data_IF_756348251150
#
_entry.id   IF_756348251150
#
_cell.length_a   1.000
_cell.length_b   1.000
_cell.length_c   1.000
_cell.angle_alpha   90.00
_cell.angle_beta   90.00
_cell.angle_gamma   90.00
#
_symmetry.space_group_name_H-M   'P 1'
#
loop_
_entity.id
_entity.type
_entity.pdbx_description
1 polymer ?
#
# COMPACT_ATOMS: atom_id res chain seq x y z
N UNK A 1 26.21 -4.55 3.09
CA UNK A 1 26.75 -2.85 2.93
C UNK A 1 27.05 -2.00 3.96
N UNK A 2 27.75 -1.36 4.38
CA UNK A 2 28.01 -0.41 5.23
C UNK A 2 27.31 0.84 5.73
N UNK A 3 27.43 1.49 6.22
CA UNK A 3 26.30 2.43 6.61
C UNK A 3 26.47 3.53 5.77
N UNK A 4 27.74 4.08 5.82
CA UNK A 4 27.98 5.19 4.75
C UNK A 4 27.50 4.72 2.77
N UNK A 5 27.84 3.64 2.82
CA UNK A 5 27.85 2.50 1.67
C UNK A 5 26.06 3.52 1.16
N UNK A 6 25.27 2.97 2.17
CA UNK A 6 23.79 3.36 1.87
C UNK A 6 23.40 4.91 2.41
N UNK A 7 24.12 5.73 2.85
CA UNK A 7 23.98 6.93 2.95
C UNK A 7 24.57 7.73 1.27
N UNK A 8 25.86 7.29 0.94
CA UNK A 8 26.01 7.64 -0.71
C UNK A 8 25.23 7.45 -1.58
N UNK A 9 24.64 6.13 -1.46
CA UNK A 9 23.56 5.63 -2.34
C UNK A 9 22.57 6.24 -1.92
N UNK A 10 21.85 6.88 -0.97
CA UNK A 10 20.52 7.60 -1.47
C UNK A 10 20.90 9.35 -1.57
N UNK A 11 22.27 9.39 -1.40
CA UNK A 11 22.55 11.03 -1.81
C UNK A 11 22.47 10.63 -3.13
N UNK A 12 23.40 9.71 -3.87
CA UNK A 12 23.25 9.87 -5.12
C UNK A 12 22.01 9.76 -5.92
N UNK A 13 20.97 8.97 -5.54
CA UNK A 13 19.75 8.96 -6.32
C UNK A 13 18.97 10.53 -5.49
N UNK A 14 19.05 11.44 -4.67
CA UNK A 14 19.04 12.52 -4.65
C UNK A 14 19.33 13.28 -5.66
N UNK A 15 21.09 13.17 -6.11
CA UNK A 15 21.46 13.67 -6.99
C UNK A 15 20.45 13.67 -8.69
N UNK A 16 20.27 12.33 -8.65
CA UNK A 16 19.70 11.72 -10.25
C UNK A 16 18.35 12.70 -10.06
N UNK A 17 17.37 13.03 -9.00
CA UNK A 17 16.39 13.40 -9.01
C UNK A 17 16.64 14.75 -9.44
N UNK A 18 17.50 15.38 -8.65
CA UNK A 18 17.72 17.30 -9.19
C UNK A 18 18.18 17.56 -10.45
N UNK A 19 18.83 16.55 -10.97
CA UNK A 19 19.36 16.47 -12.60
C UNK A 19 17.85 15.99 -13.37
N UNK A 20 17.44 15.49 -12.90
CA UNK A 20 15.70 15.13 -13.69
C UNK A 20 15.90 13.43 -14.11
N UNK A 21 16.76 12.45 -13.70
CA UNK A 21 17.44 11.20 -14.48
C UNK A 21 16.52 10.86 -13.49
N UNK A 22 15.31 10.78 -14.29
CA UNK A 22 14.51 10.21 -13.72
C UNK A 22 12.89 9.80 -14.99
N UNK A 23 12.16 8.36 -15.07
CA UNK A 23 11.17 8.28 -15.58
C UNK A 23 9.97 8.91 -15.59
N UNK A 24 9.17 9.84 -16.58
CA UNK A 24 8.53 10.41 -16.39
C UNK A 24 6.96 9.36 -15.82
N UNK A 25 7.33 7.85 -16.33
CA UNK A 25 6.24 7.23 -15.86
C UNK A 25 6.07 7.33 -14.44
N UNK A 26 7.29 7.11 -14.02
CA UNK A 26 7.35 6.84 -12.57
C UNK A 26 6.32 8.40 -11.57
N UNK A 27 6.22 9.38 -11.89
CA UNK A 27 5.39 10.41 -11.68
C UNK A 27 3.84 10.28 -11.69
N UNK A 28 3.44 9.48 -13.18
CA UNK A 28 2.15 9.26 -12.86
C UNK A 28 1.94 7.44 -11.88
N UNK A 29 2.28 7.10 -12.04
CA UNK A 29 2.64 5.71 -10.97
C UNK A 29 2.46 5.86 -9.80
N UNK A 30 3.44 6.86 -9.21
CA UNK A 30 3.00 7.87 -8.09
C UNK A 30 1.76 8.30 -7.66
N UNK A 31 1.13 9.43 -8.39
CA UNK A 31 0.17 9.31 -8.55
C UNK A 31 -0.85 8.63 -8.25
N UNK A 32 -0.80 7.57 -9.20
CA UNK A 32 -2.21 6.51 -9.18
C UNK A 32 -1.97 5.57 -7.65
N UNK A 33 -0.76 5.72 -7.25
CA UNK A 33 -0.40 4.68 -5.38
C UNK A 33 -0.88 5.75 -4.43
N UNK A 34 -0.92 6.88 -4.84
CA UNK A 34 -1.44 8.17 -3.87
C UNK A 34 -2.83 7.91 -4.14
N UNK A 35 -3.27 7.56 -5.40
CA UNK A 35 -5.14 7.37 -5.30
C UNK A 35 -5.69 6.38 -4.98
N UNK A 36 -4.64 5.16 -5.18
CA UNK A 36 -4.99 4.28 -4.40
C UNK A 36 -5.28 4.09 -3.06
N UNK A 37 -3.86 4.54 -2.44
CA UNK A 37 -4.47 4.75 -1.01
C UNK A 37 -5.54 5.33 -0.37
N UNK A 38 -5.48 6.34 -0.97
CA UNK A 38 -6.91 7.43 -0.62
C UNK A 38 -8.04 6.96 -0.59
N UNK A 39 -8.20 6.23 -1.96
CA UNK A 39 -9.77 5.21 -2.19
C UNK A 39 -9.43 3.82 -1.03
N UNK A 40 -8.61 3.41 -0.62
CA UNK A 40 -8.72 2.27 0.33
C UNK A 40 -8.70 2.93 1.62
N UNK A 41 -8.38 4.00 1.75
CA UNK A 41 -8.39 4.90 3.44
C UNK A 41 -9.77 4.99 3.95
N UNK A 42 -10.29 5.71 2.50
CA UNK A 42 -11.98 6.23 2.45
C UNK A 42 -12.45 4.56 3.01
N UNK A 43 -12.38 3.81 2.75
CA UNK A 43 -12.95 2.41 2.72
C UNK A 43 -13.61 2.98 4.59
N UNK A 44 -12.76 2.71 5.33
CA UNK A 44 -13.40 2.65 6.48
C UNK A 44 -13.64 4.02 7.21
N UNK A 45 -14.41 4.11 8.40
CA UNK A 45 -15.59 5.13 8.97
C UNK A 45 -14.19 5.69 9.63
N UNK A 46 -13.49 5.23 10.08
CA UNK A 46 -12.57 5.49 10.91
C UNK A 46 -11.29 6.58 10.25
N UNK A 47 -10.73 6.05 8.50
CA UNK A 47 -10.31 6.64 7.44
C UNK A 47 -10.92 8.04 7.63
N UNK A 48 -12.22 7.97 7.25
CA UNK A 48 -12.66 9.53 6.64
C UNK A 48 -12.90 10.23 7.87
N UNK A 49 -13.15 9.89 8.81
CA UNK A 49 -12.55 10.59 10.32
C UNK A 49 -11.84 11.32 10.86
N UNK A 50 -10.17 10.13 10.64
CA UNK A 50 -9.40 10.75 10.50
C UNK A 50 -8.83 11.76 9.47
N UNK A 51 -9.29 11.84 8.43
CA UNK A 51 -9.12 12.81 7.08
C UNK A 51 -9.72 14.45 7.62
N UNK A 52 -11.41 14.06 8.73
CA UNK A 52 -11.87 15.63 8.81
C UNK A 52 -10.54 15.79 10.03
N UNK A 53 -10.22 14.98 10.97
CA UNK A 53 -9.24 15.45 12.44
C UNK A 53 -8.38 15.87 11.89
N UNK A 54 -7.58 15.36 11.26
CA UNK A 54 -6.15 16.14 10.62
C UNK A 54 -6.22 16.86 9.65
N UNK A 55 -7.63 17.30 8.92
CA UNK A 55 -7.30 19.01 8.21
C UNK A 55 -7.63 20.10 9.35
N UNK A 56 -8.56 19.46 10.19
CA UNK A 56 -8.41 20.63 11.51
C UNK A 56 -7.23 21.10 12.54
N UNK A 57 -6.86 20.01 12.73
CA UNK A 57 -5.32 20.04 13.39
C UNK A 57 -4.41 20.77 12.75
N UNK A 58 -4.29 20.40 11.42
CA UNK A 58 -3.21 20.94 10.42
C UNK A 58 -3.47 22.54 10.00
N UNK A 59 -5.19 22.90 10.23
CA UNK A 59 -5.51 24.21 9.84
C UNK A 59 -5.29 24.25 7.85
N UNK A 60 -5.93 22.86 7.57
CA UNK A 60 -5.97 22.94 6.42
C UNK A 60 -7.24 23.09 5.76
N UNK A 61 -7.80 23.88 4.53
CA UNK A 61 -8.59 24.10 3.86
C UNK A 61 -9.22 22.69 3.37
N UNK A 62 -10.58 22.20 3.69
CA UNK A 62 -11.37 20.97 3.61
C UNK A 62 -11.18 21.14 1.79
N UNK A 63 -11.17 21.99 0.86
CA UNK A 63 -11.36 22.41 -0.34
C UNK A 63 -9.88 21.88 -0.73
N UNK A 64 -8.85 21.88 -0.08
CA UNK A 64 -7.27 21.46 -0.71
C UNK A 64 -7.13 19.84 -0.70
N UNK A 65 -7.83 19.44 0.56
CA UNK A 65 -7.58 18.26 1.23
C UNK A 65 -8.59 17.03 -0.35
N UNK A 66 -9.41 17.52 -0.77
CA UNK A 66 -10.12 16.89 -1.44
C UNK A 66 -10.12 16.62 -3.02
N UNK A 67 -9.11 18.01 -3.51
CA UNK A 67 -8.15 17.95 -4.11
C UNK A 67 -6.87 18.02 -4.64
N UNK A 68 -6.49 17.64 -3.70
CA UNK A 68 -4.57 17.03 -3.64
C UNK A 68 -4.62 16.01 -4.67
N UNK A 69 -5.22 14.90 -4.98
CA UNK A 69 -4.63 13.99 -6.22
C UNK A 69 -4.83 14.80 -7.40
N UNK A 70 -6.21 15.75 -7.69
CA UNK A 70 -6.14 16.45 -8.85
C UNK A 70 -5.16 17.54 -8.84
N UNK A 71 -4.32 18.00 -7.70
CA UNK A 71 -3.13 19.12 -8.13
C UNK A 71 -1.97 18.43 -8.07
N UNK A 72 -2.05 17.29 -7.74
CA UNK A 72 -0.44 16.43 -7.86
C UNK A 72 -0.51 15.62 -9.16
N UNK A 73 -1.88 15.54 -10.12
CA UNK A 73 -1.90 15.27 -11.42
C UNK A 73 -1.60 16.12 -12.55
N UNK A 74 -1.35 17.72 -11.79
CA UNK A 74 -0.86 18.79 -12.95
C UNK A 74 0.87 18.57 -12.62
N UNK A 75 1.37 18.57 -12.04
CA UNK A 75 2.90 18.49 -11.56
C UNK A 75 3.47 18.08 -12.79
N UNK A 76 4.51 18.20 -13.37
CA UNK A 76 5.61 18.16 -14.40
C UNK A 76 7.04 17.72 -13.73
N UNK A 77 7.42 16.80 -14.45
CA UNK A 77 9.19 16.72 -13.87
C UNK A 77 9.68 17.93 -13.86
N UNK A 78 9.30 19.00 -14.24
CA UNK A 78 10.70 20.36 -14.35
C UNK A 78 9.95 20.94 -12.77
N UNK A 79 8.58 20.14 -12.25
CA UNK A 79 8.30 21.13 -10.97
C UNK A 79 9.21 20.39 -9.40
N UNK A 80 9.05 19.12 -10.17
CA UNK A 80 9.42 17.90 -8.96
C UNK A 80 11.40 18.28 -9.22
N UNK A 81 11.45 18.80 -10.33
CA UNK A 81 13.38 19.05 -10.33
C UNK A 81 13.46 20.20 -9.97
N UNK A 82 12.68 21.48 -9.84
CA UNK A 82 12.93 22.32 -8.98
C UNK A 82 12.75 22.25 -7.69
N UNK A 83 11.71 22.31 -7.12
CA UNK A 83 11.81 21.10 -5.87
C UNK A 83 12.86 21.12 -5.61
N UNK A 84 13.15 19.51 -5.90
CA UNK A 84 14.33 18.87 -5.34
C UNK A 84 15.52 19.81 -5.40
N UNK A 85 16.29 20.48 -6.59
CA UNK A 85 17.03 21.90 -6.01
C UNK A 85 16.88 22.45 -5.12
N UNK A 86 15.82 22.96 -4.83
CA UNK A 86 15.31 23.80 -4.13
C UNK A 86 15.38 23.65 -2.79
N UNK A 87 15.29 22.40 -2.19
CA UNK A 87 15.07 21.85 -0.65
C UNK A 87 15.67 20.53 -0.43
N UNK A 88 16.21 19.95 -1.34
CA UNK A 88 17.42 18.88 -1.35
C UNK A 88 19.28 19.06 -1.54
N UNK A 89 19.27 20.25 -0.77
CA UNK A 89 20.60 20.40 -1.26
C UNK A 89 21.52 20.01 -0.39
N UNK A 90 22.59 19.44 -0.82
CA UNK A 90 23.99 18.28 -0.05
C UNK A 90 24.32 19.36 0.91
N UNK A 91 23.95 20.22 1.93
CA UNK A 91 24.24 21.29 3.22
C UNK A 91 22.86 20.89 4.28
N UNK A 92 21.65 20.61 3.89
CA UNK A 92 20.77 20.78 4.92
C UNK A 92 20.14 19.46 4.95
N UNK A 93 20.87 18.50 5.30
CA UNK A 93 20.44 17.15 6.32
C UNK A 93 21.04 16.62 6.94
N UNK A 94 20.07 16.13 7.46
CA UNK A 94 21.15 15.29 9.03
C UNK A 94 20.64 13.91 9.03
N UNK A 95 22.27 13.24 9.48
CA UNK A 95 22.50 11.90 9.02
C UNK A 95 22.10 10.98 10.83
N UNK A 96 20.96 9.91 10.96
CA UNK A 96 21.12 9.29 12.10
C UNK A 96 21.30 8.05 12.08
N UNK A 97 22.48 7.36 12.33
CA UNK A 97 23.39 5.82 12.40
C UNK A 97 22.29 5.39 13.47
N UNK A 98 21.64 4.40 13.42
CA UNK A 98 21.57 3.21 14.52
C UNK A 98 22.81 2.22 14.36
N UNK A 99 22.86 1.88 15.14
CA UNK A 99 24.57 1.04 15.64
C UNK A 99 23.71 -0.14 16.48
N UNK A 100 24.07 -1.22 16.31
CA UNK A 100 23.88 -2.26 17.45
C UNK A 100 24.88 -2.09 18.55
N UNK A 101 24.68 -2.24 19.98
CA UNK A 101 25.19 -2.43 20.95
C UNK A 101 25.13 -1.37 21.75
N UNK A 102 25.51 -0.77 22.52
CA UNK A 102 25.30 0.10 23.74
C UNK A 102 26.58 1.33 23.73
N UNK A 103 26.02 2.62 23.25
CA UNK A 103 26.77 3.95 23.49
C UNK A 103 27.36 3.69 24.61
N UNK A 104 28.77 3.96 25.11
CA UNK A 104 29.59 4.46 25.60
C UNK A 104 29.56 5.55 26.55
N UNK A 105 29.55 6.27 25.81
CA UNK A 105 28.71 8.02 26.06
C UNK A 105 27.71 8.38 26.36
N UNK A 106 26.70 7.28 26.09
CA UNK A 106 25.32 7.40 26.24
C UNK A 106 24.76 8.21 27.82
N UNK A 107 24.28 9.79 26.98
CA UNK A 107 24.30 11.07 28.63
C UNK A 107 22.93 10.38 28.87
N UNK A 108 22.69 9.85 30.61
CA UNK A 108 21.65 9.59 30.74
C UNK A 108 20.66 10.81 31.24
N UNK A 109 19.87 11.18 30.45
CA UNK A 109 19.06 12.25 30.78
C UNK A 109 18.30 11.96 31.78
N UNK A 110 18.16 13.00 33.22
CA UNK A 110 17.66 13.13 34.24
C UNK A 110 15.85 13.47 33.81
N UNK A 111 14.69 12.08 33.56
CA UNK A 111 13.87 12.35 33.65
C UNK A 111 12.66 13.16 34.12
N UNK A 112 12.20 14.08 33.49
CA UNK A 112 11.66 15.39 34.16
C UNK A 112 10.91 14.92 34.70
N UNK A 113 10.80 15.78 36.13
CA UNK A 113 8.86 15.25 37.01
C UNK A 113 8.03 15.86 36.02
N UNK A 114 7.09 14.58 36.21
CA UNK A 114 5.71 14.73 35.37
C UNK A 114 4.63 15.28 36.21
N UNK A 115 3.98 16.36 36.45
CA UNK A 115 3.03 16.88 37.43
C UNK A 115 1.96 15.97 36.57
N UNK A 116 1.37 14.90 37.38
CA UNK A 116 0.07 13.99 36.88
C UNK A 116 -0.67 15.34 36.88
N UNK A 117 -1.86 14.78 35.95
CA UNK A 117 -2.45 15.34 35.20
C UNK A 117 -3.82 14.78 36.21
N UNK A 118 -4.55 15.71 37.03
CA UNK A 118 -5.84 15.13 37.39
C UNK A 118 -7.19 14.58 36.77
N UNK A 119 -7.18 13.34 36.31
CA UNK A 119 -7.94 13.26 35.36
C UNK A 119 -9.45 12.87 35.87
N UNK A 120 -10.44 13.55 35.53
CA UNK A 120 -11.92 13.85 36.40
C UNK A 120 -12.53 12.55 35.55
N UNK A 121 -12.30 11.36 35.42
CA UNK A 121 -12.92 10.07 34.82
C UNK A 121 -14.70 9.71 35.11
N UNK A 122 -14.74 10.48 36.12
CA UNK A 122 -16.62 10.35 36.58
C UNK A 122 -17.40 11.68 36.30
N UNK A 123 -16.61 13.17 35.77
CA UNK A 123 -17.04 13.77 35.37
C UNK A 123 -17.07 13.87 33.57
N UNK A 124 -18.60 13.92 32.99
CA UNK A 124 -18.62 14.32 31.34
C UNK A 124 -19.14 15.64 31.42
N UNK A 125 -18.11 16.30 30.38
CA UNK A 125 -18.68 17.39 29.70
C UNK A 125 -20.33 17.62 29.76
N UNK A 126 -21.13 18.52 29.26
CA UNK A 126 -22.05 19.37 28.92
C UNK A 126 -22.55 18.19 27.46
N UNK A 127 -21.07 18.63 26.68
CA UNK A 127 -21.41 18.16 25.45
C UNK A 127 -21.19 16.46 24.98
N UNK A 128 -20.66 16.06 25.90
CA UNK A 128 -20.72 14.53 25.84
C UNK A 128 -21.63 14.12 26.24
N UNK A 129 -22.39 14.58 27.12
CA UNK A 129 -23.72 14.00 27.74
C UNK A 129 -24.53 14.19 26.86
N UNK A 130 -24.78 15.38 25.94
CA UNK A 130 -25.67 15.44 24.55
C UNK A 130 -25.18 14.46 23.45
N UNK A 131 -24.18 14.03 23.41
CA UNK A 131 -23.92 13.34 22.74
C UNK A 131 -24.27 11.47 22.97
N UNK A 132 -24.22 11.30 24.15
CA UNK A 132 -24.26 10.37 24.67
C UNK A 132 -25.56 10.29 25.09
N UNK A 133 -26.74 10.58 24.89
CA UNK A 133 -28.45 10.56 25.22
C UNK A 133 -28.70 11.24 23.94
N UNK A 134 -28.34 11.66 22.55
CA UNK A 134 -28.64 11.47 21.70
C UNK A 134 -29.54 10.36 21.04
N UNK A 135 -30.18 9.98 20.66
CA UNK A 135 -31.09 9.12 19.86
C UNK A 135 -30.28 8.45 18.62
N UNK A 136 -29.99 7.78 18.90
CA UNK A 136 -29.28 7.18 17.21
C UNK A 136 -30.11 5.96 17.15
N UNK A 137 -30.46 5.97 15.61
CA UNK A 137 -31.58 5.08 14.83
C UNK A 137 -30.44 3.59 14.80
N UNK A 138 -30.96 2.72 15.28
CA UNK A 138 -30.28 1.38 15.28
C UNK A 138 -30.05 1.10 13.59
N UNK A 139 -28.38 0.56 13.37
CA UNK A 139 -28.38 0.22 12.22
C UNK A 139 -28.90 -1.57 11.78
N UNK A 140 -29.72 -1.61 10.91
CA UNK A 140 -30.04 -3.04 10.73
C UNK A 140 -29.24 -3.49 9.49
N UNK A 141 -28.42 -5.02 9.91
CA UNK A 141 -28.03 -5.48 9.09
C UNK A 141 -28.43 -5.76 7.71
N UNK A 142 -28.20 -5.15 6.54
CA UNK A 142 -28.05 -5.83 5.25
C UNK A 142 -27.05 -7.80 5.26
N UNK A 143 -28.19 -8.37 4.84
CA UNK A 143 -27.75 -9.84 4.56
C UNK A 143 -27.59 -9.87 3.38
N UNK A 144 -26.42 -10.06 2.66
CA UNK A 144 -26.50 -10.60 1.14
C UNK A 144 -26.98 -12.29 0.84
N UNK A 145 -27.89 -11.77 -0.05
CA UNK A 145 -28.66 -12.77 -0.81
C UNK A 145 -27.24 -13.69 -1.64
N UNK A 146 -26.79 -14.38 -1.98
CA UNK A 146 -25.87 -14.83 -3.03
C UNK A 146 -26.27 -15.15 -4.30
N UNK A 147 -27.88 -15.05 -4.58
CA UNK A 147 -28.06 -15.47 -5.79
C UNK A 147 -28.91 -14.22 -6.27
N UNK A 148 -29.38 -13.38 -5.64
CA UNK A 148 -29.65 -11.99 -5.93
C UNK A 148 -28.50 -10.62 -6.30
N UNK A 149 -27.62 -11.17 -5.20
CA UNK A 149 -26.36 -10.01 -5.31
C UNK A 149 -25.01 -9.85 -5.79
N UNK A 150 -25.09 -11.64 -6.44
CA UNK A 150 -24.15 -12.23 -7.03
C UNK A 150 -24.39 -12.07 -8.21
N UNK A 151 -23.73 -11.98 -9.79
CA UNK A 151 -23.81 -12.61 -10.67
C UNK A 151 -23.17 -13.43 -10.75
N UNK A 152 -23.49 -14.46 -11.30
CA UNK A 152 -23.16 -15.94 -11.60
C UNK A 152 -22.65 -16.53 -13.33
N UNK A 153 -21.51 -15.84 -13.39
CA UNK A 153 -21.03 -16.08 -15.03
C UNK A 153 -19.87 -17.24 -14.89
N UNK A 154 -19.49 -17.53 -16.07
CA UNK A 154 -18.52 -18.46 -16.49
C UNK A 154 -17.30 -17.87 -17.47
N UNK A 155 -16.37 -18.61 -17.45
CA UNK A 155 -14.96 -18.30 -18.43
C UNK A 155 -15.29 -18.95 -19.31
N UNK A 156 -14.06 -18.51 -20.45
CA UNK A 156 -14.27 -19.65 -21.25
C UNK A 156 -14.07 -21.13 -21.10
N UNK A 157 -13.00 -21.49 -19.95
CA UNK A 157 -12.71 -22.85 -20.03
C UNK A 157 -13.77 -23.44 -18.80
N UNK A 158 -14.59 -22.79 -18.70
CA UNK A 158 -16.11 -23.48 -17.70
C UNK A 158 -16.29 -22.92 -16.40
N UNK A 159 -15.01 -22.31 -15.85
CA UNK A 159 -14.36 -22.25 -14.54
C UNK A 159 -15.68 -20.58 -13.97
N UNK A 160 -16.16 -21.19 -12.71
CA UNK A 160 -17.37 -20.47 -12.37
C UNK A 160 -16.33 -18.99 -12.22
N UNK A 161 -17.42 -17.65 -11.81
CA UNK A 161 -16.74 -16.80 -11.40
C UNK A 161 -18.21 -16.00 -11.00
N UNK A 162 -17.90 -15.94 -9.56
CA UNK A 162 -18.90 -14.93 -8.57
C UNK A 162 -18.62 -13.71 -9.14
N UNK A 163 -19.62 -12.41 -9.43
CA UNK A 163 -18.74 -11.26 -9.97
C UNK A 163 -20.34 -10.47 -8.21
N UNK A 164 -19.79 -9.27 -8.16
CA UNK A 164 -20.12 -8.36 -7.21
C UNK A 164 -19.44 -6.94 -8.31
N UNK A 165 -20.35 -5.94 -8.77
CA UNK A 165 -20.17 -5.13 -8.66
C UNK A 165 -19.69 -3.98 -7.44
N UNK A 166 -18.04 -3.43 -7.50
CA UNK A 166 -18.45 -2.63 -6.70
C UNK A 166 -18.86 -1.09 -7.11
N UNK A 167 -19.48 -0.69 -6.02
CA UNK A 167 -20.40 0.36 -6.00
C UNK A 167 -19.92 1.95 -5.39
N UNK A 168 -19.19 1.31 -4.17
CA UNK A 168 -18.63 2.64 -3.28
C UNK A 168 -17.47 2.92 -3.55
N UNK A 169 -16.40 2.64 -4.42
CA UNK A 169 -15.64 3.26 -4.82
C UNK A 169 -15.05 2.42 -6.49
N UNK A 170 -13.80 3.28 -6.98
CA UNK A 170 -12.86 2.66 -8.33
C UNK A 170 -11.96 1.65 -8.34
N UNK A 171 -12.42 1.03 -6.28
CA UNK A 171 -11.07 -0.12 -6.66
C UNK A 171 -12.23 -1.59 -6.75
N UNK A 172 -11.08 -2.47 -7.33
CA UNK A 172 -11.37 -3.92 -7.72
C UNK A 172 -10.73 -4.50 -7.01
N UNK A 173 -10.99 -5.99 -6.73
CA UNK A 173 -10.45 -6.82 -6.18
C UNK A 173 -10.85 -8.70 -6.68
N UNK A 174 -10.10 -8.80 -7.45
CA UNK A 174 -10.09 -10.72 -8.30
C UNK A 174 -9.40 -11.24 -7.06
N UNK A 175 -10.16 -12.59 -7.16
CA UNK A 175 -9.65 -13.45 -6.36
C UNK A 175 -9.26 -14.98 -7.12
N UNK A 176 -8.54 -15.57 -7.21
CA UNK A 176 -8.83 -17.13 -7.59
C UNK A 176 -8.51 -17.66 -6.40
N UNK A 177 -9.61 -18.86 -6.81
CA UNK A 177 -9.54 -20.25 -5.65
C UNK A 177 -9.23 -21.28 -6.45
N UNK A 178 -8.00 -21.72 -5.32
CA UNK A 178 -7.45 -23.51 -5.92
C UNK A 178 -7.70 -23.82 -4.84
N UNK A 179 -8.46 -25.02 -4.89
CA UNK A 179 -8.77 -26.46 -4.26
C UNK A 179 -7.75 -27.24 -3.97
N UNK A 180 -6.46 -26.95 -3.79
CA UNK A 180 -5.01 -27.24 -3.11
C UNK A 180 -4.80 -25.73 -2.26
N UNK A 181 -4.19 -26.51 -1.15
CA UNK A 181 -3.59 -26.53 -0.12
C UNK A 181 -2.12 -26.96 0.31
N UNK A 182 -1.86 -26.46 1.66
CA UNK A 182 -0.62 -26.71 2.74
C UNK A 182 -1.06 -28.55 2.69
N UNK A 183 -2.01 -29.00 3.24
CA UNK A 183 -2.68 -30.39 3.27
C UNK A 183 -2.25 -31.34 2.29
N UNK A 184 -2.17 -30.78 0.88
CA UNK A 184 -1.89 -31.56 -0.21
C UNK A 184 -0.48 -31.75 -0.63
N UNK A 185 0.11 -30.24 -0.24
CA UNK A 185 1.07 -30.12 -1.02
C UNK A 185 2.10 -29.30 0.15
N UNK A 186 2.77 -29.48 1.01
CA UNK A 186 3.73 -28.55 2.32
C UNK A 186 4.99 -27.58 1.84
N UNK A 187 5.04 -27.98 0.20
CA UNK A 187 5.87 -27.19 -0.57
C UNK A 187 5.36 -25.71 -1.26
N UNK A 188 3.65 -26.05 -1.39
CA UNK A 188 2.95 -24.74 -1.67
C UNK A 188 3.54 -23.53 -0.77
N UNK A 189 3.74 -23.09 0.12
CA UNK A 189 3.90 -21.97 0.58
C UNK A 189 4.89 -21.62 -0.19
N UNK A 190 6.50 -22.02 0.40
CA UNK A 190 7.56 -21.60 -0.05
C UNK A 190 7.14 -21.26 -1.80
N UNK A 191 6.63 -22.08 -2.45
CA UNK A 191 6.86 -21.97 -3.69
C UNK A 191 5.98 -20.59 -4.41
N UNK A 192 4.83 -20.60 -3.78
CA UNK A 192 4.17 -19.17 -3.56
C UNK A 192 4.54 -17.89 -2.87
N UNK A 193 5.73 -17.96 -2.02
CA UNK A 193 6.29 -16.80 -1.53
C UNK A 193 7.73 -16.86 -2.45
N UNK A 194 8.30 -17.74 -3.22
CA UNK A 194 9.18 -18.14 -4.09
C UNK A 194 8.73 -16.78 -5.79
N UNK A 195 7.45 -17.08 -6.10
CA UNK A 195 6.50 -16.36 -6.95
C UNK A 195 7.02 -14.55 -6.97
N UNK A 196 6.91 -14.00 -6.31
CA UNK A 196 7.03 -12.89 -5.73
C UNK A 196 8.78 -12.61 -6.49
N UNK A 197 9.90 -13.27 -6.52
CA UNK A 197 10.86 -13.05 -6.77
C UNK A 197 10.97 -13.48 -8.31
N UNK A 198 10.19 -13.92 -9.02
CA UNK A 198 10.40 -14.59 -10.29
C UNK A 198 9.76 -13.14 -11.52
N UNK A 199 10.60 -13.49 -12.35
CA UNK A 199 10.11 -12.23 -13.67
C UNK A 199 9.74 -13.81 -15.01
N UNK A 200 9.69 -13.01 -16.30
CA UNK A 200 8.95 -14.09 -17.16
C UNK A 200 10.22 -13.16 -18.23
N UNK A 201 10.27 -14.38 -19.41
CA UNK A 201 11.25 -14.68 -20.39
C UNK A 201 11.94 -12.54 -20.83
N UNK A 202 10.85 -12.14 -20.92
CA UNK A 202 10.90 -10.58 -21.36
C UNK A 202 11.22 -9.84 -20.08
N UNK A 203 10.71 -9.66 -18.84
CA UNK A 203 10.85 -8.96 -18.10
C UNK A 203 11.49 -9.63 -16.42
N UNK A 204 12.52 -8.69 -16.00
CA UNK A 204 13.45 -9.16 -14.56
C UNK A 204 12.03 -9.11 -13.57
N UNK A 205 12.24 -9.75 -12.76
CA UNK A 205 11.04 -8.87 -11.16
C UNK A 205 11.06 -7.71 -11.34
N UNK A 206 12.00 -7.13 -10.73
CA UNK A 206 12.30 -5.77 -10.79
C UNK A 206 11.22 -4.92 -11.69
N UNK A 207 11.22 -5.30 -13.33
CA UNK A 207 10.47 -4.48 -13.92
C UNK A 207 9.01 -5.38 -13.39
N UNK A 208 8.61 -6.52 -13.67
CA UNK A 208 7.63 -6.50 -13.25
C UNK A 208 6.98 -6.09 -12.28
N UNK A 209 7.60 -5.82 -11.08
CA UNK A 209 7.42 -4.78 -9.81
C UNK A 209 6.75 -3.53 -10.16
N UNK A 210 7.86 -3.02 -11.40
CA UNK A 210 7.93 -1.86 -11.49
C UNK A 210 6.47 -1.74 -12.30
N UNK A 211 6.03 -2.47 -13.26
CA UNK A 211 4.85 -2.49 -13.89
C UNK A 211 3.62 -2.46 -12.75
N UNK A 212 3.60 -3.47 -11.70
CA UNK A 212 2.38 -3.37 -11.23
C UNK A 212 2.27 -2.21 -10.16
N UNK A 213 3.28 -1.45 -9.51
CA UNK A 213 3.59 -0.25 -9.21
C UNK A 213 2.86 0.88 -9.73
N UNK A 214 2.71 1.25 -11.37
CA UNK A 214 2.64 1.68 -12.38
C UNK A 214 1.06 1.85 -12.72
N UNK A 215 0.58 0.48 -12.64
CA UNK A 215 -0.83 0.13 -12.52
C UNK A 215 -1.39 0.20 -11.31
N UNK A 216 -0.47 0.91 -10.09
CA UNK A 216 -1.55 0.91 -9.00
C UNK A 216 -2.42 -0.34 -8.53
N UNK A 217 -1.40 -1.74 -9.12
CA UNK A 217 -2.09 -2.71 -9.03
C UNK A 217 -0.90 -3.46 -7.90
N UNK A 218 -1.43 -4.37 -7.31
CA UNK A 218 -0.59 -5.44 -6.36
C UNK A 218 -1.32 -7.30 -6.66
N UNK A 219 -1.13 -8.18 -6.28
CA UNK A 219 -1.29 -9.09 -5.87
C UNK A 219 -0.67 -10.38 -4.90
N UNK A 220 -1.06 -11.15 -3.96
CA UNK A 220 -0.57 -11.49 -3.01
C UNK A 220 -1.33 -13.01 -3.13
N UNK A 221 0.03 -14.08 -2.67
CA UNK A 221 -0.84 -15.58 -2.51
C UNK A 221 -1.14 -15.68 -0.91
N UNK A 222 -2.03 -16.23 -0.55
CA UNK A 222 -2.59 -17.42 0.72
C UNK A 222 -3.25 -18.38 0.34
N UNK A 223 -2.18 -19.44 1.11
CA UNK A 223 -2.02 -20.40 0.81
C UNK A 223 -2.75 -21.21 1.78
N UNK A 224 -3.88 -21.66 2.36
CA UNK A 224 -4.41 -22.19 3.54
C UNK A 224 -4.38 -23.69 3.38
N UNK A 225 -4.60 -24.22 4.24
CA UNK A 225 -4.78 -25.90 4.21
C UNK A 225 -5.63 -26.69 3.41
N UNK A 226 -6.59 -26.00 3.17
CA UNK A 226 -7.03 -26.82 2.12
C UNK A 226 -7.42 -26.18 0.39
N UNK A 227 -7.01 -24.61 0.50
CA UNK A 227 -7.38 -24.10 -0.60
C UNK A 227 -6.05 -22.65 -0.34
N UNK A 228 -5.47 -22.56 -1.32
CA UNK A 228 -5.15 -20.96 -1.89
C UNK A 228 -5.43 -19.87 -2.62
N UNK A 229 -5.59 -19.09 -2.22
CA UNK A 229 -6.14 -17.74 -2.72
C UNK A 229 -5.11 -17.30 -3.33
N UNK A 230 -5.32 -16.33 -4.13
CA UNK A 230 -4.52 -15.45 -5.44
C UNK A 230 -5.31 -13.97 -4.98
N UNK A 231 -5.20 -13.07 -4.70
CA UNK A 231 -5.98 -11.89 -4.54
C UNK A 231 -5.15 -11.27 -5.60
N UNK A 232 -5.63 -10.41 -6.48
CA UNK A 232 -5.65 -9.28 -7.13
C UNK A 232 -6.34 -7.96 -6.92
N UNK A 233 -5.45 -6.47 -6.68
CA UNK A 233 -6.49 -5.83 -6.62
C UNK A 233 -5.95 -4.24 -7.06
N UNK A 234 -6.55 -3.23 -6.93
CA UNK A 234 -6.03 -2.08 -7.28
C UNK A 234 -6.96 -1.04 -7.66
N UNK A 235 -6.62 -0.32 -8.64
CA UNK A 235 -7.36 0.71 -9.50
C UNK A 235 -8.24 -0.19 -10.68
N UNK A 236 -9.80 0.19 -10.78
CA UNK A 236 -9.99 -0.60 -11.54
C UNK A 236 -10.15 -0.41 -12.70
N UNK A 237 -9.54 0.88 -13.13
CA UNK A 237 -9.14 1.33 -14.57
C UNK A 237 -8.12 0.51 -15.11
N UNK A 238 -7.19 -0.03 -14.60
CA UNK A 238 -6.11 -0.67 -14.63
C UNK A 238 -6.64 -2.50 -14.70
N UNK A 239 -7.72 -2.83 -14.15
CA UNK A 239 -7.96 -4.61 -13.86
C UNK A 239 -7.16 -4.92 -15.33
N UNK A 240 -7.81 -4.91 -16.64
CA UNK A 240 -7.24 -5.83 -17.85
C UNK A 240 -6.13 -5.78 -17.62
N UNK A 241 -5.15 -4.66 -17.72
CA UNK A 241 -4.18 -4.84 -17.54
C UNK A 241 -3.14 -5.62 -16.23
N UNK A 242 -3.30 -5.24 -15.51
CA UNK A 242 -3.13 -6.21 -13.86
C UNK A 242 -3.49 -7.67 -14.13
N UNK A 243 -4.37 -8.36 -14.75
CA UNK A 243 -4.77 -9.25 -15.16
C UNK A 243 -3.76 -10.04 -15.77
N UNK A 244 -3.56 -9.45 -17.32
CA UNK A 244 -2.40 -9.78 -17.87
C UNK A 244 -1.32 -9.87 -18.02
N UNK A 245 -0.73 -9.13 -17.25
CA UNK A 245 0.74 -9.48 -16.29
C UNK A 245 0.87 -10.48 -15.18
N UNK A 246 -0.78 -10.64 -14.55
CA UNK A 246 -0.19 -11.91 -13.68
C UNK A 246 -0.17 -13.32 -14.19
N UNK A 247 -1.27 -12.93 -15.13
CA UNK A 247 -1.50 -14.50 -15.70
C UNK A 247 -0.34 -14.43 -17.00
N UNK A 248 0.30 -13.30 -17.46
CA UNK A 248 1.63 -13.59 -17.87
C UNK A 248 2.48 -14.34 -17.02
N UNK A 249 3.23 -13.69 -15.94
CA UNK A 249 3.75 -14.44 -14.69
C UNK A 249 3.63 -15.58 -14.65
N UNK A 250 2.41 -16.49 -14.34
CA UNK A 250 2.04 -17.56 -14.07
C UNK A 250 2.69 -18.48 -15.37
N UNK A 251 2.11 -17.82 -16.41
CA UNK A 251 2.01 -18.81 -17.81
C UNK A 251 3.51 -18.76 -18.35
N UNK A 252 4.66 -17.90 -17.73
CA UNK A 252 6.17 -17.62 -18.44
C UNK A 252 7.05 -17.38 -17.44
N UNK A 253 6.80 -18.02 -15.99
CA UNK A 253 7.66 -18.02 -14.82
C UNK A 253 9.15 -17.95 -14.67
N UNK A 254 10.06 -17.18 -14.93
CA UNK A 254 10.98 -18.08 -15.10
C UNK A 254 12.47 -18.07 -13.80
N UNK A 255 12.92 -19.11 -13.52
CA UNK A 255 13.56 -19.64 -12.61
C UNK A 255 14.84 -18.58 -11.94
N UNK A 256 15.04 -17.96 -11.04
CA UNK A 256 15.82 -17.35 -10.59
C UNK A 256 16.00 -17.87 -9.57
N UNK A 257 17.62 -18.68 -9.46
CA UNK A 257 18.02 -20.00 -8.49
C UNK A 257 18.92 -19.41 -7.00
N UNK A 258 19.66 -18.02 -7.55
CA UNK A 258 20.09 -16.85 -6.57
C UNK A 258 18.66 -16.38 -5.55
N UNK A 259 17.35 -16.30 -6.21
CA UNK A 259 16.70 -15.30 -5.69
C UNK A 259 16.36 -16.50 -4.26
N UNK A 260 15.81 -17.69 -5.18
CA UNK A 260 15.72 -18.79 -4.12
C UNK A 260 16.52 -19.43 -2.64
N UNK A 261 18.07 -19.59 -3.51
CA UNK A 261 18.89 -19.70 -2.17
C UNK A 261 18.82 -18.38 -1.35
N UNK A 262 18.61 -17.31 -1.67
CA UNK A 262 18.70 -16.00 -0.72
C UNK A 262 17.68 -16.39 0.24
N UNK A 263 16.46 -17.11 -0.04
CA UNK A 263 15.31 -16.82 0.32
C UNK A 263 15.28 -17.84 1.74
N UNK A 264 15.95 -18.70 0.74
CA UNK A 264 15.51 -20.33 1.79
C UNK A 264 16.75 -20.08 3.32
N UNK A 265 17.93 -19.16 3.04
CA UNK A 265 18.75 -19.20 3.90
C UNK A 265 18.60 -17.80 4.94
N UNK A 266 17.54 -17.70 4.92
CA UNK A 266 17.43 -16.19 5.81
C UNK A 266 16.03 -17.25 6.72
#
# INVERSE_FOLDING_TARGET
QTLEEVKDLLLSEIKKLRAGEFDEKMLEANINNFKLGELQNMESNEGRADMFVNSFINGTDWKNEVTAIDRMAKLTKEDIVAFANKYLKEDNYAVIYKKQGKDPNEKKMTKPEITPIITNRDVASPFLVEVQESAVKPIEPVFLDYQKDMSQLKAKSDIPILYKQNVANDLFQLIYVFDMGNNHDKALGTAFDYLEYLGTSDMTPEELKSEFYRLACTFYVSPGNERTYVVLSGLNENMPAAVQLFEKLLADAQVNKEAYTNMTSD
#
